data_IF_895170916840
#
_entry.id   IF_895170916840
#
_cell.length_a   1.000
_cell.length_b   1.000
_cell.length_c   1.000
_cell.angle_alpha   90.00
_cell.angle_beta   90.00
_cell.angle_gamma   90.00
#
_symmetry.space_group_name_H-M   'P 1'
#
loop_
_entity.id
_entity.type
_entity.pdbx_description
1 polymer ?
#
# COMPACT_ATOMS: atom_id res chain seq x y z
N UNK A 1 -33.37 4.41 -28.93
CA UNK A 1 -32.62 5.86 -28.74
C UNK A 1 -31.57 5.90 -27.07
N UNK A 2 -32.00 4.70 -25.75
CA UNK A 2 -31.60 4.98 -25.11
C UNK A 2 -30.20 4.22 -24.84
N UNK A 3 -29.44 3.55 -25.67
CA UNK A 3 -28.00 2.30 -25.03
C UNK A 3 -27.25 3.53 -26.30
N UNK A 4 -27.50 4.19 -26.92
CA UNK A 4 -26.13 5.50 -27.52
C UNK A 4 -25.93 6.42 -26.59
N UNK A 5 -26.72 6.88 -26.04
CA UNK A 5 -26.67 8.01 -24.82
C UNK A 5 -26.49 7.17 -23.73
N UNK A 6 -26.27 6.15 -23.05
CA UNK A 6 -25.84 5.55 -22.18
C UNK A 6 -24.21 5.36 -22.48
N UNK A 7 -24.01 4.64 -23.72
CA UNK A 7 -22.54 4.70 -23.58
C UNK A 7 -21.85 5.47 -23.85
N UNK A 8 -22.37 6.77 -24.74
CA UNK A 8 -21.78 8.07 -24.61
C UNK A 8 -21.67 9.20 -23.14
N UNK A 9 -22.49 8.79 -22.74
CA UNK A 9 -22.65 8.90 -21.04
C UNK A 9 -21.37 8.57 -20.10
N UNK A 10 -21.38 6.92 -20.30
CA UNK A 10 -20.09 6.32 -20.03
C UNK A 10 -18.80 6.59 -20.89
N UNK A 11 -19.10 7.20 -21.57
CA UNK A 11 -17.21 7.53 -22.65
C UNK A 11 -17.01 9.10 -21.63
N UNK A 12 -17.77 9.21 -21.68
CA UNK A 12 -17.72 10.93 -21.27
C UNK A 12 -17.04 10.67 -19.67
N UNK A 13 -17.96 9.99 -18.94
CA UNK A 13 -17.53 9.90 -17.72
C UNK A 13 -16.02 9.09 -17.66
N UNK A 14 -15.93 8.14 -18.32
CA UNK A 14 -14.45 7.49 -18.24
C UNK A 14 -13.56 8.73 -18.87
N UNK A 15 -13.75 9.40 -19.96
CA UNK A 15 -12.48 10.15 -19.83
C UNK A 15 -12.25 11.33 -18.81
N UNK A 16 -13.27 11.68 -18.48
CA UNK A 16 -13.17 13.10 -17.10
C UNK A 16 -12.62 12.51 -16.41
N UNK A 17 -13.07 11.11 -16.09
CA UNK A 17 -12.31 10.08 -14.67
C UNK A 17 -10.55 9.78 -14.84
N UNK A 18 -10.23 9.53 -16.54
CA UNK A 18 -8.91 10.03 -16.92
C UNK A 18 -7.93 10.99 -16.72
N UNK A 19 -8.35 12.10 -17.31
CA UNK A 19 -7.58 13.18 -17.34
C UNK A 19 -7.90 13.71 -15.62
N UNK A 20 -8.46 13.52 -14.81
CA UNK A 20 -8.71 13.46 -12.89
C UNK A 20 -7.21 13.20 -12.75
N UNK A 21 -7.25 11.42 -13.06
CA UNK A 21 -6.22 10.77 -12.55
C UNK A 21 -4.28 11.05 -13.05
N UNK A 22 -4.86 11.38 -14.30
CA UNK A 22 -3.57 11.66 -15.68
C UNK A 22 -2.27 11.72 -14.44
N UNK A 23 -2.17 13.37 -13.51
CA UNK A 23 -1.25 13.71 -12.63
C UNK A 23 -0.96 12.98 -11.89
N UNK A 24 -1.95 11.92 -11.27
CA UNK A 24 -1.34 11.48 -9.97
C UNK A 24 -0.97 9.76 -10.56
N UNK A 25 -0.80 9.57 -11.85
CA UNK A 25 -0.78 8.48 -12.50
C UNK A 25 1.12 8.86 -13.04
N UNK A 26 0.98 10.19 -13.59
CA UNK A 26 2.46 10.49 -14.10
C UNK A 26 3.21 10.79 -12.73
N UNK A 27 2.93 11.32 -11.39
CA UNK A 27 3.74 11.09 -10.35
C UNK A 27 4.20 9.85 -9.70
N UNK A 28 3.24 8.97 -9.95
CA UNK A 28 3.78 7.52 -9.53
C UNK A 28 4.82 6.96 -10.69
N UNK A 29 4.63 7.20 -12.00
CA UNK A 29 5.56 6.97 -12.66
C UNK A 29 6.96 7.80 -12.57
N UNK A 30 7.03 8.50 -11.92
CA UNK A 30 8.11 9.46 -12.14
C UNK A 30 8.96 9.07 -11.12
N UNK A 31 10.64 9.15 -11.67
CA UNK A 31 11.73 8.79 -10.85
C UNK A 31 11.61 8.38 -9.78
N UNK A 32 12.05 7.49 -8.89
CA UNK A 32 12.09 7.62 -7.77
C UNK A 32 13.35 8.51 -6.61
N UNK A 33 12.80 8.90 -5.66
CA UNK A 33 13.26 9.20 -5.12
C UNK A 33 13.51 9.52 -3.72
N UNK A 34 14.46 8.96 -2.92
CA UNK A 34 14.98 8.41 -1.41
C UNK A 34 14.82 6.79 -1.18
N UNK A 35 15.18 6.65 0.43
CA UNK A 35 15.42 5.45 0.92
C UNK A 35 14.48 4.57 1.18
N UNK A 36 12.92 5.20 1.39
CA UNK A 36 12.24 4.03 2.49
C UNK A 36 11.81 2.61 1.38
N UNK A 37 12.28 2.41 0.10
CA UNK A 37 12.37 1.27 0.19
C UNK A 37 13.00 0.32 0.28
N UNK A 38 13.71 0.92 0.56
CA UNK A 38 15.03 0.30 1.10
C UNK A 38 15.25 -0.26 2.53
N UNK A 39 14.96 0.89 3.50
CA UNK A 39 14.33 0.73 4.32
C UNK A 39 13.18 -0.48 5.00
N UNK A 40 12.22 -0.15 3.89
CA UNK A 40 11.48 -1.39 3.67
C UNK A 40 11.51 -2.78 3.61
N UNK A 41 12.07 -2.59 2.47
CA UNK A 41 13.24 -3.75 1.81
C UNK A 41 14.19 -4.65 2.92
N UNK A 42 14.79 -3.77 3.95
CA UNK A 42 15.49 -4.30 5.04
C UNK A 42 14.38 -4.70 6.18
N UNK A 43 13.54 -3.93 6.31
CA UNK A 43 12.71 -4.42 7.43
C UNK A 43 11.58 -5.73 7.38
N UNK A 44 11.53 -5.49 6.39
CA UNK A 44 10.66 -7.37 5.69
C UNK A 44 11.68 -8.41 5.50
N UNK A 45 13.10 -8.10 5.07
CA UNK A 45 13.66 -9.29 5.05
C UNK A 45 13.95 -9.23 6.40
N UNK A 46 14.10 -8.37 7.35
CA UNK A 46 14.41 -8.98 8.95
C UNK A 46 12.72 -10.06 9.34
N UNK A 47 11.88 -9.15 9.24
CA UNK A 47 10.28 -9.84 9.85
C UNK A 47 10.85 -11.50 8.91
N UNK A 48 10.74 -11.61 7.83
CA UNK A 48 11.25 -12.93 7.21
C UNK A 48 11.84 -13.93 7.82
N UNK A 49 12.74 -13.09 8.29
CA UNK A 49 13.82 -14.20 9.22
C UNK A 49 13.46 -14.56 10.30
N UNK A 50 12.61 -13.49 11.20
CA UNK A 50 12.23 -14.33 12.37
C UNK A 50 10.91 -14.86 12.32
N UNK A 51 10.32 -14.81 11.73
CA UNK A 51 9.07 -15.78 11.08
C UNK A 51 9.74 -17.13 10.76
N UNK A 52 10.89 -17.12 10.12
CA UNK A 52 11.07 -18.42 9.82
C UNK A 52 11.61 -18.94 10.87
N UNK A 53 12.24 -18.37 12.19
CA UNK A 53 13.35 -19.10 13.36
C UNK A 53 12.12 -19.29 14.22
N UNK A 54 11.27 -18.35 14.47
CA UNK A 54 9.84 -18.31 15.47
C UNK A 54 8.70 -18.18 15.29
N UNK A 55 8.11 -19.53 14.19
CA UNK A 55 7.02 -19.19 13.45
C UNK A 55 5.60 -19.21 14.50
N UNK A 56 6.09 -19.97 15.30
CA UNK A 56 5.30 -20.35 16.30
C UNK A 56 4.97 -18.67 17.39
N UNK A 57 5.17 -18.15 17.31
CA UNK A 57 5.36 -16.71 17.85
C UNK A 57 4.33 -15.79 17.58
N UNK A 58 4.45 -15.59 16.38
CA UNK A 58 3.30 -15.04 15.33
C UNK A 58 2.33 -15.43 15.02
N UNK A 59 1.46 -14.44 14.99
CA UNK A 59 0.13 -14.97 14.73
C UNK A 59 -0.48 -15.22 13.19
N UNK A 60 0.23 -14.69 12.68
CA UNK A 60 0.59 -14.80 10.78
C UNK A 60 1.57 -13.97 10.35
N UNK A 61 2.09 -14.84 9.31
CA UNK A 61 3.13 -14.26 8.08
C UNK A 61 2.78 -12.76 7.90
N UNK A 62 2.14 -11.71 8.11
CA UNK A 62 2.19 -10.19 7.61
C UNK A 62 2.58 -9.11 8.16
N UNK A 63 2.86 -7.91 7.62
CA UNK A 63 3.10 -6.78 7.99
C UNK A 63 1.98 -5.69 7.58
N UNK A 64 2.36 -4.47 8.15
CA UNK A 64 1.18 -3.43 7.49
C UNK A 64 2.25 -2.54 7.25
N UNK A 65 1.84 -1.96 6.49
CA UNK A 65 2.89 -0.35 5.98
C UNK A 65 1.39 0.62 7.04
N UNK A 66 1.82 1.73 7.35
CA UNK A 66 1.04 2.57 8.15
C UNK A 66 1.61 4.02 8.07
N UNK A 67 0.57 4.91 7.11
CA UNK A 67 0.80 5.98 7.38
C UNK A 67 -0.10 6.66 6.32
N UNK A 68 -0.43 8.04 6.40
CA UNK A 68 -1.72 8.89 6.06
C UNK A 68 -1.27 8.91 4.23
N UNK A 69 -2.52 8.79 3.41
CA UNK A 69 -2.84 8.81 2.32
C UNK A 69 -1.47 9.89 1.58
N UNK A 70 -0.84 9.63 0.23
CA UNK A 70 -0.18 10.28 -0.53
C UNK A 70 1.68 10.50 -0.05
N UNK A 71 1.71 9.17 0.97
CA UNK A 71 2.96 9.34 1.38
C UNK A 71 3.49 8.09 0.47
N UNK A 72 3.03 7.53 -0.87
CA UNK A 72 3.77 6.70 -0.99
C UNK A 72 3.92 5.49 -0.99
N UNK A 73 3.29 4.81 0.18
CA UNK A 73 2.67 3.60 0.41
C UNK A 73 2.68 2.36 -0.61
N UNK A 74 2.07 2.54 -1.83
CA UNK A 74 1.35 1.87 -2.43
C UNK A 74 3.09 1.45 -3.68
N UNK A 75 3.92 3.11 -3.84
CA UNK A 75 4.87 3.43 -4.46
C UNK A 75 6.19 2.31 -3.87
N UNK A 76 5.92 2.33 -2.62
CA UNK A 76 7.71 1.35 -1.99
C UNK A 76 7.04 -0.10 -2.65
N UNK A 77 5.82 -0.44 -2.54
CA UNK A 77 5.73 -2.08 -3.04
C UNK A 77 5.84 -2.42 -4.59
N UNK A 78 6.02 -1.14 -5.71
CA UNK A 78 6.22 -1.29 -7.12
C UNK A 78 7.56 -1.25 -6.66
N UNK A 79 8.47 -0.52 -5.90
CA UNK A 79 10.05 -0.60 -6.17
C UNK A 79 10.23 -1.76 -4.96
N UNK A 80 9.67 -2.46 -4.40
CA UNK A 80 10.09 -3.98 -4.26
C UNK A 80 9.93 -4.98 -5.09
N UNK A 81 8.79 -4.75 -6.05
CA UNK A 81 8.55 -5.43 -7.34
C UNK A 81 9.36 -5.23 -8.50
N UNK A 82 9.92 -3.79 -8.72
CA UNK A 82 10.42 -3.68 -9.76
C UNK A 82 12.73 -4.16 -9.32
N UNK A 83 13.01 -3.89 -7.84
CA UNK A 83 14.11 -4.21 -7.24
C UNK A 83 14.18 -5.66 -7.65
N UNK A 84 13.38 -6.67 -7.14
CA UNK A 84 13.27 -7.66 -7.14
C UNK A 84 13.29 -8.81 -8.66
N UNK A 85 12.10 -7.94 -9.39
CA UNK A 85 12.33 -8.32 -10.82
C UNK A 85 14.00 -8.53 -11.79
N UNK A 86 14.45 -7.06 -10.99
CA UNK A 86 15.81 -6.97 -11.67
C UNK A 86 17.09 -8.23 -11.08
N UNK A 87 16.46 -9.34 -10.40
CA UNK A 87 16.98 -10.35 -9.64
C UNK A 87 17.77 -10.27 -8.23
N UNK A 88 17.48 -8.74 -7.57
CA UNK A 88 18.23 -8.24 -6.55
C UNK A 88 17.06 -9.25 -5.11
N UNK A 89 17.92 -9.67 -4.34
CA UNK A 89 17.37 -10.81 -3.50
C UNK A 89 17.74 -9.82 -2.06
N UNK A 90 16.23 -9.98 -1.21
CA UNK A 90 16.14 -9.47 0.14
C UNK A 90 17.46 -10.03 1.20
N UNK A 91 17.75 -9.42 1.90
CA UNK A 91 19.09 -9.55 2.47
C UNK A 91 19.05 -9.40 4.31
N UNK A 92 19.39 -10.46 4.54
CA UNK A 92 19.33 -10.30 6.63
C UNK A 92 19.87 -11.67 7.34
N UNK A 93 20.56 -11.48 7.90
CA UNK A 93 21.80 -12.43 8.53
C UNK A 93 22.19 -13.23 7.99
N UNK A 94 22.63 -13.03 6.36
CA UNK A 94 23.37 -13.92 5.84
C UNK A 94 22.03 -14.62 4.40
N UNK A 95 20.88 -14.44 4.97
CA UNK A 95 19.97 -15.71 3.80
C UNK A 95 19.29 -14.42 3.28
N UNK A 96 19.28 -14.90 2.05
CA UNK A 96 19.21 -14.03 0.29
C UNK A 96 17.58 -14.96 0.27
N UNK A 97 16.84 -13.77 0.44
CA UNK A 97 15.25 -14.25 -0.44
C UNK A 97 15.33 -13.17 -1.47
N UNK A 98 14.84 -14.23 -2.34
CA UNK A 98 13.82 -14.63 -3.86
C UNK A 98 12.93 -13.94 -3.84
N UNK A 99 12.46 -13.07 -3.82
CA UNK A 99 11.25 -12.17 -3.64
C UNK A 99 10.21 -12.20 -4.66
N UNK A 100 8.93 -12.78 -5.27
CA UNK A 100 8.19 -12.54 -6.16
C UNK A 100 6.79 -11.73 -5.40
N UNK A 101 6.49 -10.48 -5.84
CA UNK A 101 5.59 -9.56 -5.49
C UNK A 101 4.26 -10.07 -6.20
N UNK A 102 3.41 -10.63 -5.41
CA UNK A 102 2.07 -10.57 -5.89
C UNK A 102 1.12 -9.43 -5.56
N UNK A 103 0.79 -8.49 -6.18
CA UNK A 103 0.01 -7.02 -5.98
C UNK A 103 -1.50 -7.50 -6.72
N UNK A 104 -2.19 -6.87 -5.64
CA UNK A 104 -3.74 -7.12 -5.40
C UNK A 104 -4.35 -5.26 -4.89
N UNK A 105 -4.76 -4.65 -6.07
CA UNK A 105 -5.10 -3.15 -4.97
C UNK A 105 -6.66 -3.44 -5.00
N UNK A 106 -7.11 -4.17 -3.51
CA UNK A 106 -8.47 -4.24 -3.03
C UNK A 106 -9.57 -3.42 -3.09
N UNK A 107 -9.43 -2.54 -3.73
CA UNK A 107 -10.28 -0.86 -4.12
C UNK A 107 -11.64 -1.41 -3.92
N UNK A 108 -12.81 -1.22 -3.32
CA UNK A 108 -14.03 -1.77 -3.80
C UNK A 108 -14.96 -0.63 -3.99
N UNK A 109 -14.62 0.11 -4.23
CA UNK A 109 -15.46 1.87 -4.72
C UNK A 109 -15.70 1.88 -6.41
N UNK A 110 -17.32 2.03 -6.15
CA UNK A 110 -18.10 2.27 -7.91
C UNK A 110 -17.43 3.57 -8.16
N UNK A 111 -17.00 4.57 -8.92
CA UNK A 111 -16.36 5.89 -9.23
C UNK A 111 -15.19 6.30 -8.36
N UNK A 112 -14.24 5.11 -7.66
CA UNK A 112 -13.38 5.98 -6.75
C UNK A 112 -12.02 5.85 -8.11
N UNK A 113 -11.73 7.23 -7.93
CA UNK A 113 -10.45 8.16 -8.77
C UNK A 113 -9.28 7.77 -8.21
N UNK A 114 -9.06 6.87 -7.25
CA UNK A 114 -7.65 6.68 -6.71
C UNK A 114 -6.72 5.62 -7.15
N UNK A 115 -5.37 6.11 -7.08
CA UNK A 115 -4.14 5.50 -7.99
C UNK A 115 -3.70 4.55 -6.13
N UNK A 116 -3.06 3.40 -6.87
CA UNK A 116 -2.69 2.45 -8.05
C UNK A 116 -4.34 1.98 -8.77
N UNK A 117 -4.79 1.64 -9.73
CA UNK A 117 -5.99 1.09 -10.04
C UNK A 117 -6.96 -0.03 -9.05
N UNK A 118 -7.64 -0.16 -8.73
CA UNK A 118 -8.03 -1.26 -8.25
C UNK A 118 -8.14 -2.88 -9.09
N UNK A 119 -7.44 -3.41 -8.63
CA UNK A 119 -7.32 -4.74 -9.15
C UNK A 119 -8.65 -6.08 -9.13
N UNK A 120 -9.88 -5.12 -9.93
CA UNK A 120 -11.19 -6.25 -9.32
C UNK A 120 -10.83 -7.60 -9.68
N UNK A 121 -10.25 -8.20 -10.76
CA UNK A 121 -10.59 -9.40 -11.21
C UNK A 121 -9.70 -10.51 -10.09
N UNK A 122 -8.50 -9.58 -10.23
CA UNK A 122 -7.64 -10.55 -8.90
C UNK A 122 -8.08 -10.73 -7.33
N UNK A 123 -9.03 -9.68 -7.37
CA UNK A 123 -9.10 -9.25 -5.71
C UNK A 123 -10.35 -10.05 -6.24
N UNK A 124 -11.36 -10.43 -6.63
CA UNK A 124 -12.81 -11.07 -6.95
C UNK A 124 -11.74 -12.50 -6.49
N UNK A 125 -10.83 -13.33 -7.65
CA UNK A 125 -10.30 -14.41 -7.70
C UNK A 125 -9.67 -14.76 -6.33
N UNK A 126 -8.84 -13.99 -5.93
CA UNK A 126 -8.26 -13.96 -4.47
C UNK A 126 -9.21 -14.47 -3.32
N UNK A 127 -10.52 -13.21 -3.29
CA UNK A 127 -11.72 -12.74 -2.23
C UNK A 127 -12.61 -13.06 -3.12
N UNK A 128 -13.42 -13.65 -3.15
CA UNK A 128 -14.48 -13.88 -3.99
C UNK A 128 -15.60 -13.04 -2.84
N UNK A 129 -16.61 -12.24 -3.38
CA UNK A 129 -17.85 -11.79 -2.80
C UNK A 129 -18.56 -12.53 -2.40
N UNK A 130 -18.89 -13.80 -2.75
CA UNK A 130 -20.09 -14.50 -2.11
C UNK A 130 -19.06 -16.19 -2.04
N UNK A 131 -19.44 -16.85 -0.66
CA UNK A 131 -18.60 -17.90 -0.26
C UNK A 131 -17.05 -18.12 0.07
N UNK A 132 -16.48 -17.25 0.22
CA UNK A 132 -14.85 -16.64 0.20
C UNK A 132 -14.75 -18.04 1.43
N UNK A 133 -13.78 -19.03 1.56
CA UNK A 133 -13.26 -19.71 1.81
C UNK A 133 -11.49 -19.70 2.18
N UNK A 134 -11.10 -20.05 3.22
CA UNK A 134 -9.65 -20.38 3.85
C UNK A 134 -9.24 -21.12 3.37
N UNK A 135 -9.97 -22.73 2.75
CA UNK A 135 -9.16 -23.40 1.42
C UNK A 135 -8.79 -22.88 0.11
N UNK A 136 -10.00 -21.87 -0.87
CA UNK A 136 -9.33 -20.95 -1.56
C UNK A 136 -8.63 -19.72 -1.32
N UNK A 137 -8.56 -19.55 -0.68
CA UNK A 137 -7.58 -18.79 -0.52
C UNK A 137 -6.09 -18.97 -0.28
N UNK A 138 -5.74 -20.30 0.35
CA UNK A 138 -4.69 -21.16 0.41
C UNK A 138 -4.20 -21.88 -0.81
N UNK A 139 -4.97 -22.41 -1.55
CA UNK A 139 -5.25 -22.86 -2.90
C UNK A 139 -4.69 -22.34 -3.80
N UNK A 140 -5.21 -20.90 -3.86
CA UNK A 140 -5.01 -19.82 -4.86
C UNK A 140 -3.10 -18.85 -4.45
N UNK A 141 -3.27 -18.88 -3.76
CA UNK A 141 -1.48 -18.61 -2.81
C UNK A 141 -1.04 -19.73 -3.65
N UNK A 142 -1.04 -21.39 -3.41
CA UNK A 142 -0.06 -22.39 -3.31
C UNK A 142 -0.05 -22.15 -4.89
N UNK A 143 -1.62 -22.25 -5.89
CA UNK A 143 -1.02 -21.66 -7.13
C UNK A 143 -0.06 -20.45 -7.89
N UNK A 144 0.15 -19.37 -7.00
CA UNK A 144 0.63 -18.23 -7.73
C UNK A 144 2.32 -18.84 -6.59
N UNK A 145 2.69 -19.02 -5.91
CA UNK A 145 3.89 -19.68 -5.38
C UNK A 145 4.46 -20.28 -6.17
N UNK A 146 3.65 -21.81 -6.58
CA UNK A 146 4.54 -22.66 -7.96
C UNK A 146 4.58 -22.40 -9.42
N UNK A 147 3.58 -21.11 -9.74
CA UNK A 147 3.17 -21.64 -10.98
C UNK A 147 3.32 -19.93 -11.45
N UNK A 148 4.12 -18.85 -10.71
CA UNK A 148 3.99 -17.42 -10.82
C UNK A 148 3.65 -16.79 -12.32
N UNK A 149 4.14 -17.95 -13.49
CA UNK A 149 3.99 -17.21 -14.86
C UNK A 149 2.49 -18.12 -15.49
N UNK A 150 2.20 -18.98 -14.95
CA UNK A 150 0.77 -20.11 -15.49
C UNK A 150 -0.43 -19.93 -14.46
N UNK A 151 -0.84 -18.51 -14.60
CA UNK A 151 -2.26 -18.07 -14.51
C UNK A 151 -3.42 -17.99 -15.82
N UNK A 152 -4.68 -18.30 -15.30
CA UNK A 152 -5.62 -18.02 -16.59
C UNK A 152 -5.48 -16.93 -17.22
N UNK A 153 -5.84 -16.50 -18.31
CA UNK A 153 -5.99 -15.44 -19.32
C UNK A 153 -6.49 -14.25 -18.83
N UNK A 154 -7.74 -14.09 -18.19
CA UNK A 154 -8.33 -12.62 -17.71
C UNK A 154 -6.97 -11.99 -16.77
N UNK A 155 -6.92 -13.05 -15.59
CA UNK A 155 -5.58 -13.11 -14.27
C UNK A 155 -4.56 -12.48 -15.03
N UNK A 156 -3.83 -13.39 -15.83
CA UNK A 156 -2.40 -13.00 -16.64
C UNK A 156 -2.83 -11.44 -16.93
N UNK A 157 -3.54 -11.38 -18.00
CA UNK A 157 -4.02 -9.81 -18.34
C UNK A 157 -4.31 -8.56 -17.78
N UNK A 158 -4.76 -8.80 -16.19
CA UNK A 158 -4.78 -7.78 -14.96
C UNK A 158 -3.55 -7.58 -14.11
N UNK A 159 -2.96 -9.19 -14.13
CA UNK A 159 -1.37 -8.97 -13.82
C UNK A 159 -0.74 -8.24 -14.50
N UNK A 160 -0.78 -8.02 -16.59
CA UNK A 160 -0.32 -7.68 -17.28
C UNK A 160 -0.74 -5.81 -17.53
N UNK A 161 -2.22 -5.77 -16.54
CA UNK A 161 -2.06 -4.65 -16.74
C UNK A 161 -1.96 -3.97 -15.24
N UNK A 162 -1.80 -4.70 -14.55
CA UNK A 162 -0.67 -4.17 -12.82
C UNK A 162 0.67 -3.66 -13.37
N UNK A 163 1.28 -4.54 -14.50
CA UNK A 163 2.33 -4.23 -14.70
C UNK A 163 2.39 -2.75 -15.14
N UNK A 164 2.39 -2.07 -14.54
CA UNK A 164 3.63 -0.73 -15.01
C UNK A 164 4.58 -1.53 -15.84
N UNK A 165 5.21 -1.35 -17.06
CA UNK A 165 6.43 -1.48 -18.65
C UNK A 165 6.93 -2.20 -17.62
N UNK A 166 7.40 -3.68 -17.94
CA UNK A 166 8.46 -4.82 -17.92
C UNK A 166 8.55 -4.71 -19.31
N UNK A 167 9.49 -4.02 -19.97
CA UNK A 167 10.43 -4.58 -21.44
C UNK A 167 9.92 -6.57 -21.68
N UNK A 168 9.40 -6.57 -22.42
CA UNK A 168 9.70 -7.79 -23.31
C UNK A 168 11.34 -8.27 -23.54
N UNK A 169 11.90 -8.75 -22.47
CA UNK A 169 13.18 -9.54 -22.61
C UNK A 169 12.94 -10.99 -23.06
N UNK A 170 12.51 -11.65 -23.43
CA UNK A 170 12.95 -13.51 -23.63
C UNK A 170 13.82 -13.65 -23.06
N UNK A 171 13.74 -14.24 -22.02
CA UNK A 171 14.99 -14.53 -21.72
C UNK A 171 15.00 -16.03 -22.53
N UNK A 172 16.18 -16.21 -23.27
CA UNK A 172 16.48 -17.21 -23.96
C UNK A 172 16.65 -18.55 -23.03
N UNK A 173 15.66 -19.48 -23.30
CA UNK A 173 15.95 -20.93 -22.74
C UNK A 173 16.81 -21.38 -22.36
N UNK A 174 17.35 -21.49 -20.65
CA UNK A 174 18.58 -22.12 -19.97
C UNK A 174 17.60 -22.62 -18.67
N UNK A 175 17.25 -23.86 -18.98
CA UNK A 175 17.41 -25.15 -18.02
C UNK A 175 15.44 -24.92 -17.49
N UNK A 176 15.31 -25.95 -17.85
CA UNK A 176 14.23 -26.52 -17.34
C UNK A 176 14.57 -26.73 -16.11
N UNK A 177 13.43 -26.92 -15.07
CA UNK A 177 13.46 -27.44 -13.98
C UNK A 177 13.92 -29.07 -14.15
N UNK A 178 15.50 -29.37 -14.03
CA UNK A 178 15.35 -30.79 -14.37
C UNK A 178 15.28 -31.38 -12.83
N UNK A 179 14.34 -32.32 -12.36
CA UNK A 179 14.88 -33.25 -11.16
C UNK A 179 16.02 -34.17 -11.89
N UNK A 180 17.05 -34.14 -11.55
CA UNK A 180 18.39 -34.44 -11.63
C UNK A 180 18.67 -35.12 -10.37
N UNK A 181 18.13 -36.53 -9.97
CA UNK A 181 18.66 -37.74 -9.43
C UNK A 181 20.28 -38.11 -9.59
N UNK A 182 21.65 -37.43 -9.30
CA UNK A 182 22.50 -38.04 -8.98
C UNK A 182 23.27 -37.59 -8.32
N UNK A 183 24.54 -38.39 -8.15
CA UNK A 183 25.24 -37.99 -6.57
C UNK A 183 26.85 -37.50 -7.76
N UNK A 184 27.14 -36.36 -7.25
CA UNK A 184 28.83 -35.73 -7.04
C UNK A 184 29.16 -34.96 -6.54
N UNK A 185 30.02 -35.31 -5.41
CA UNK A 185 30.83 -33.63 -4.86
C UNK A 185 31.03 -32.97 -5.64
N UNK A 186 31.00 -31.93 -4.74
CA UNK A 186 31.99 -30.67 -5.27
C UNK A 186 31.14 -29.42 -4.50
N UNK A 187 32.27 -28.94 -3.62
CA UNK A 187 32.20 -28.02 -2.73
C UNK A 187 31.98 -26.63 -3.37
N UNK A 188 30.87 -26.23 -4.04
CA UNK A 188 30.74 -24.68 -4.30
C UNK A 188 29.49 -24.10 -3.27
N UNK A 189 29.84 -23.28 -2.34
CA UNK A 189 29.10 -22.69 -1.58
C UNK A 189 27.83 -22.12 -2.58
N UNK A 190 26.83 -22.68 -2.49
CA UNK A 190 25.73 -22.42 -3.15
C UNK A 190 24.89 -21.67 -2.21
N UNK A 191 24.76 -20.44 -2.44
CA UNK A 191 23.92 -19.53 -1.74
C UNK A 191 22.47 -19.75 -1.94
N UNK A 192 22.03 -20.29 -1.14
CA UNK A 192 20.60 -21.37 -1.59
C UNK A 192 19.34 -20.27 -1.00
N UNK A 193 19.25 -19.76 -2.36
CA UNK A 193 17.98 -18.06 -2.13
C UNK A 193 16.73 -18.89 -1.97
N UNK A 194 16.34 -18.71 -1.00
CA UNK A 194 14.96 -18.83 0.19
C UNK A 194 13.70 -18.04 -1.24
N UNK A 195 12.82 -18.56 -1.76
CA UNK A 195 11.80 -18.35 -2.47
C UNK A 195 10.38 -17.73 -1.05
N UNK A 196 9.93 -16.46 -1.72
CA UNK A 196 9.09 -16.06 -1.19
C UNK A 196 7.94 -15.04 -2.00
N UNK A 197 6.83 -16.23 -1.70
CA UNK A 197 5.82 -14.83 -2.61
C UNK A 197 5.64 -14.21 -1.19
N UNK A 198 5.27 -12.66 -1.89
CA UNK A 198 5.26 -11.78 -0.98
C UNK A 198 3.61 -11.22 -1.54
N UNK A 199 2.44 -11.36 -0.84
CA UNK A 199 1.35 -11.04 -1.14
C UNK A 199 0.92 -9.89 -0.67
N UNK A 200 0.85 -8.49 -1.74
CA UNK A 200 0.59 -6.54 -1.33
C UNK A 200 -0.94 -6.55 -1.62
N UNK A 201 -1.70 -6.59 -0.61
CA UNK A 201 -2.59 -6.18 -0.30
C UNK A 201 -2.82 -4.73 0.01
N UNK A 202 -2.96 -3.86 -1.56
CA UNK A 202 -3.44 -2.33 -1.06
C UNK A 202 -4.98 -2.15 -0.90
N UNK A 203 -5.20 -1.03 -0.22
CA UNK A 203 -6.65 -0.73 0.24
C UNK A 203 -7.23 -1.90 1.51
N UNK A 204 -6.42 -2.33 1.61
CA UNK A 204 -6.74 -3.93 2.85
C UNK A 204 -7.73 -3.66 3.55
N UNK A 205 -8.34 -2.43 3.57
CA UNK A 205 -9.84 -2.27 4.47
C UNK A 205 -10.94 -2.87 4.00
N UNK A 206 -10.97 -2.91 3.18
CA UNK A 206 -12.10 -3.70 1.98
C UNK A 206 -12.02 -5.09 2.70
N UNK A 207 -10.97 -6.07 2.62
CA UNK A 207 -11.39 -6.88 3.21
C UNK A 207 -11.99 -7.86 4.19
N UNK A 208 -12.13 -6.45 5.30
CA UNK A 208 -13.12 -6.08 6.35
C UNK A 208 -14.61 -6.84 5.84
N UNK A 209 -14.76 -6.03 5.00
CA UNK A 209 -16.05 -5.72 4.19
C UNK A 209 -16.82 -6.77 3.28
N UNK A 210 -15.74 -8.14 3.61
CA UNK A 210 -15.80 -9.92 3.05
C UNK A 210 -16.25 -11.06 3.46
N UNK A 211 -16.95 -11.47 3.67
CA UNK A 211 -17.82 -12.07 4.22
C UNK A 211 -17.58 -13.36 4.30
N UNK A 212 -17.19 -14.55 4.64
CA UNK A 212 -17.70 -15.95 4.44
C UNK A 212 -19.37 -16.14 5.28
N UNK A 213 -20.10 -17.15 4.55
CA UNK A 213 -21.22 -17.55 5.25
C UNK A 213 -21.64 -17.80 6.81
N UNK A 214 -20.28 -18.35 7.44
CA UNK A 214 -20.56 -17.82 8.87
C UNK A 214 -20.11 -15.98 9.56
N UNK A 215 -19.73 -15.43 8.51
CA UNK A 215 -20.06 -14.19 9.09
C UNK A 215 -18.43 -13.53 9.42
N UNK A 216 -17.46 -14.36 9.67
CA UNK A 216 -15.82 -14.25 9.50
C UNK A 216 -15.67 -13.31 8.07
N UNK A 217 -14.74 -12.27 8.18
CA UNK A 217 -14.04 -11.46 7.59
C UNK A 217 -12.97 -11.99 6.70
N UNK A 218 -12.54 -11.68 5.20
CA UNK A 218 -12.31 -12.24 4.42
C UNK A 218 -10.10 -12.11 4.85
N UNK A 219 -10.04 -10.80 5.69
CA UNK A 219 -8.77 -10.90 6.37
C UNK A 219 -8.52 -11.81 7.67
N UNK A 220 -9.45 -11.74 8.23
CA UNK A 220 -9.04 -13.47 9.61
C UNK A 220 -8.93 -14.44 8.49
N UNK A 221 -9.15 -15.04 7.46
CA UNK A 221 -9.99 -15.96 6.56
C UNK A 221 -7.94 -16.08 5.94
N UNK A 222 -7.85 -15.32 5.16
CA UNK A 222 -6.13 -14.48 5.00
C UNK A 222 -5.22 -15.23 5.79
N UNK A 223 -5.18 -14.71 7.39
CA UNK A 223 -4.11 -14.94 8.06
C UNK A 223 -4.43 -16.51 8.81
N UNK A 224 -5.73 -17.08 8.43
CA UNK A 224 -5.79 -18.60 8.32
C UNK A 224 -4.94 -19.21 7.40
N UNK A 225 -5.29 -18.84 6.18
CA UNK A 225 -4.69 -19.60 5.27
C UNK A 225 -3.40 -19.03 5.03
N UNK A 226 -2.50 -17.81 5.07
CA UNK A 226 -1.37 -17.68 5.06
C UNK A 226 -0.44 -18.94 6.35
N UNK A 227 -0.92 -19.48 7.70
CA UNK A 227 -0.22 -19.95 8.22
C UNK A 227 -0.81 -21.67 7.56
N UNK A 228 -1.56 -22.12 6.92
CA UNK A 228 -2.23 -23.44 6.30
C UNK A 228 -0.71 -23.77 5.23
N UNK A 229 -0.85 -22.30 4.29
CA UNK A 229 0.07 -22.25 3.15
C UNK A 229 1.48 -22.47 3.34
N UNK A 230 1.94 -21.76 4.11
CA UNK A 230 3.29 -22.43 5.41
C UNK A 230 3.93 -23.57 5.80
N UNK A 231 2.53 -23.74 6.49
CA UNK A 231 2.88 -25.40 6.74
C UNK A 231 2.82 -26.33 5.51
N UNK A 232 2.01 -25.97 4.34
CA UNK A 232 2.22 -27.21 3.45
C UNK A 232 3.43 -27.62 2.69
N UNK A 233 4.06 -29.16 2.75
CA UNK A 233 4.73 -29.58 2.39
C UNK A 233 5.42 -28.36 0.87
N UNK A 234 4.33 -28.41 -0.35
CA UNK A 234 5.18 -27.70 -1.34
C UNK A 234 5.87 -26.33 -0.90
N UNK A 235 5.62 -25.56 0.01
CA UNK A 235 6.38 -24.82 0.53
C UNK A 235 7.58 -24.82 1.23
N UNK A 236 7.45 -26.00 2.28
CA UNK A 236 8.88 -26.46 2.79
C UNK A 236 9.55 -27.01 2.78
N UNK A 237 9.16 -28.46 1.69
CA UNK A 237 10.02 -28.95 0.90
C UNK A 237 11.25 -27.68 -0.24
N UNK A 238 11.08 -26.64 -0.44
CA UNK A 238 12.43 -25.88 -0.86
C UNK A 238 12.31 -24.46 -0.16
N UNK A 239 12.06 -25.12 1.50
CA UNK A 239 12.42 -23.71 2.21
C UNK A 239 11.86 -22.98 2.24
N UNK A 240 10.33 -22.50 1.36
CA UNK A 240 10.06 -21.26 0.86
C UNK A 240 9.59 -20.65 2.13
N UNK A 241 8.71 -19.32 1.34
CA UNK A 241 7.52 -18.82 2.35
C UNK A 241 6.69 -18.30 1.80
N UNK A 242 5.70 -18.15 2.24
CA UNK A 242 4.38 -16.61 1.45
C UNK A 242 4.40 -15.60 3.10
N UNK A 243 4.40 -14.70 2.34
CA UNK A 243 4.37 -13.18 3.07
C UNK A 243 3.02 -12.23 3.06
N UNK A 244 2.33 -12.01 3.82
CA UNK A 244 1.99 -10.98 3.00
C UNK A 244 1.78 -9.12 3.73
N UNK A 245 2.02 -8.42 2.61
CA UNK A 245 1.97 -6.90 2.81
C UNK A 245 0.85 -6.12 3.05
N UNK A 246 0.21 -5.41 3.86
CA UNK A 246 -1.30 -5.12 3.81
C UNK A 246 -1.09 -3.31 3.88
N UNK A 247 -1.57 -2.55 2.84
CA UNK A 247 -1.52 -1.34 3.08
C UNK A 247 -2.91 -0.68 3.33
N UNK A 248 -3.16 -0.04 4.59
CA UNK A 248 -4.02 0.73 5.21
C UNK A 248 -3.80 2.24 5.66
N UNK A 249 -4.60 2.85 5.85
CA UNK A 249 -4.35 4.23 6.77
C UNK A 249 -5.33 4.03 8.03
N UNK A 250 -5.48 2.36 9.09
CA UNK A 250 -5.94 1.91 9.87
C UNK A 250 -5.59 0.23 10.15
N UNK A 251 -5.05 0.18 10.86
CA UNK A 251 -5.49 -0.55 12.41
C UNK A 251 -6.59 -1.03 12.36
N UNK A 252 -7.68 -1.42 11.66
CA UNK A 252 -9.13 -2.13 11.93
C UNK A 252 -8.78 -3.73 11.88
N UNK A 253 -7.82 -3.86 11.05
CA UNK A 253 -7.10 -5.25 10.79
C UNK A 253 -6.59 -6.18 12.11
N UNK A 254 -6.55 -5.24 13.26
CA UNK A 254 -6.04 -5.46 14.45
C UNK A 254 -6.82 -5.31 15.52
N UNK A 255 -7.66 -4.12 15.39
CA UNK A 255 -8.61 -3.68 16.06
C UNK A 255 -10.35 -4.18 16.52
N UNK A 256 -10.74 -4.86 15.29
CA UNK A 256 -11.74 -5.66 14.82
C UNK A 256 -11.35 -7.06 15.97
N UNK A 257 -10.08 -7.71 16.53
CA UNK A 257 -9.72 -8.60 17.12
C UNK A 257 -9.69 -7.87 18.40
N UNK A 258 -10.00 -7.43 20.09
CA UNK A 258 -9.64 -7.11 20.74
C UNK A 258 -8.49 -8.55 21.46
N UNK A 259 -7.69 -8.51 21.74
CA UNK A 259 -6.28 -9.06 22.50
C UNK A 259 -7.75 -10.26 22.91
N UNK A 260 -8.46 -9.86 23.39
CA UNK A 260 -9.70 -10.58 24.82
C UNK A 260 -10.67 -11.27 23.92
N UNK A 261 -11.06 -11.50 22.87
CA UNK A 261 -11.56 -12.40 21.90
C UNK A 261 -10.65 -13.19 21.07
N UNK A 262 -9.92 -13.95 21.27
CA UNK A 262 -9.11 -14.99 20.53
C UNK A 262 -9.87 -15.45 19.53
N UNK A 263 -9.66 -15.82 18.51
CA UNK A 263 -9.94 -16.13 17.00
C UNK A 263 -10.30 -17.75 17.79
N UNK A 264 -11.14 -18.98 18.05
CA UNK A 264 -11.24 -19.93 18.52
C UNK A 264 -10.51 -21.17 17.74
N UNK A 265 -9.81 -20.60 16.90
CA UNK A 265 -8.97 -21.11 16.18
C UNK A 265 -7.31 -21.14 15.87
N UNK A 266 -7.20 -20.10 16.60
CA UNK A 266 -5.96 -19.52 16.93
C UNK A 266 -5.20 -20.27 18.60
N UNK A 267 -6.15 -20.14 19.23
CA UNK A 267 -5.65 -21.04 20.28
C UNK A 267 -5.13 -22.35 19.53
N UNK A 268 -5.42 -23.20 18.47
CA UNK A 268 -4.97 -24.42 18.13
C UNK A 268 -3.64 -24.45 17.37
N UNK A 269 -3.19 -22.76 16.95
CA UNK A 269 -2.20 -22.89 15.56
C UNK A 269 -1.02 -21.63 16.62
N UNK A 270 -1.17 -21.64 17.79
CA UNK A 270 0.51 -21.21 18.40
C UNK A 270 0.57 -19.56 19.03
N UNK A 271 0.61 -19.11 17.91
CA UNK A 271 1.15 -17.36 17.75
C UNK A 271 -0.17 -16.52 18.42
N UNK A 272 1.12 -15.68 19.43
CA UNK A 272 0.48 -14.47 20.57
C UNK A 272 0.80 -13.46 20.16
N UNK A 273 1.62 -12.87 18.97
CA UNK A 273 1.38 -11.32 18.69
C UNK A 273 1.81 -11.65 17.46
N UNK A 274 1.40 -10.00 16.79
CA UNK A 274 1.80 -9.70 15.17
C UNK A 274 3.08 -9.19 15.12
N UNK A 275 3.35 -9.05 13.72
CA UNK A 275 4.40 -8.10 13.27
C UNK A 275 4.22 -6.35 13.58
N UNK A 276 5.71 -6.05 14.23
CA UNK A 276 5.16 -4.39 14.21
C UNK A 276 4.77 -3.66 13.18
N UNK A 277 4.02 -2.67 12.59
CA UNK A 277 3.87 -2.11 11.74
C UNK A 277 5.35 -1.36 11.23
N UNK A 278 5.30 -1.72 9.59
CA UNK A 278 6.09 -0.37 9.31
C UNK A 278 5.43 0.91 8.94
N UNK A 279 5.91 2.11 9.66
CA UNK A 279 5.76 3.04 9.73
C UNK A 279 6.45 4.01 8.86
N UNK A 280 5.75 4.49 7.49
CA UNK A 280 6.51 5.28 6.73
C UNK A 280 6.31 6.79 7.09
N UNK A 281 7.66 7.32 7.84
CA UNK A 281 8.05 8.29 8.90
C UNK A 281 8.31 9.85 8.17
N UNK A 282 9.08 8.95 6.48
CA UNK A 282 9.83 9.98 5.63
C UNK A 282 8.26 10.26 4.53
N UNK A 283 8.37 11.51 4.25
CA UNK A 283 7.66 11.81 2.93
C UNK A 283 8.92 11.48 1.74
N UNK A 284 8.70 10.16 1.10
CA UNK A 284 9.38 9.75 0.23
C UNK A 284 9.22 10.84 -1.26
N UNK A 285 9.44 10.48 -2.36
CA UNK A 285 9.73 11.13 -3.51
C UNK A 285 9.32 12.37 -3.46
N UNK A 286 10.36 13.09 -2.67
CA UNK A 286 10.96 14.63 -2.68
C UNK A 286 11.15 14.78 -4.00
N UNK A 287 10.00 15.36 -5.16
CA UNK A 287 10.19 15.92 -6.07
C UNK A 287 10.65 16.91 -6.40
N UNK A 288 11.87 17.47 -5.14
CA UNK A 288 13.17 18.53 -4.94
C UNK A 288 13.73 18.63 -6.02
N UNK A 289 14.13 17.51 -6.20
CA UNK A 289 15.12 17.17 -7.05
C UNK A 289 14.92 17.50 -8.36
N UNK A 290 14.15 16.83 -8.98
CA UNK A 290 13.75 17.01 -10.52
C UNK A 290 13.27 18.21 -11.63
N UNK A 291 13.74 19.49 -10.70
CA UNK A 291 13.45 21.00 -11.46
C UNK A 291 14.27 22.17 -10.47
N UNK A 292 14.32 22.20 -9.50
CA UNK A 292 15.02 22.99 -8.96
C UNK A 292 16.51 23.24 -9.88
N UNK A 293 16.89 24.18 -10.71
CA UNK A 293 17.58 24.61 -11.86
C UNK A 293 19.24 24.57 -10.69
N UNK A 294 20.60 24.04 -10.94
CA UNK A 294 21.36 24.26 -10.80
C UNK A 294 21.57 25.82 -10.20
N UNK A 295 21.66 25.67 -8.81
CA UNK A 295 21.60 27.31 -8.10
C UNK A 295 20.50 27.90 -7.42
N UNK A 296 19.37 26.98 -7.21
CA UNK A 296 18.17 27.71 -6.94
C UNK A 296 18.49 27.44 -5.04
N UNK A 297 18.09 28.74 -4.42
CA UNK A 297 18.17 28.06 -2.75
C UNK A 297 17.41 27.23 -2.04
N UNK A 298 17.94 26.81 -0.89
CA UNK A 298 16.47 25.57 -0.18
C UNK A 298 15.58 26.26 0.09
N UNK A 299 14.07 24.93 0.00
CA UNK A 299 12.56 25.43 0.01
C UNK A 299 12.54 26.11 1.14
N UNK A 300 13.10 26.01 2.40
CA UNK A 300 12.95 26.90 3.20
C UNK A 300 12.61 28.30 3.05
N UNK A 301 14.20 28.95 1.75
CA UNK A 301 14.29 30.32 1.51
C UNK A 301 13.71 30.59 1.15
N UNK A 302 13.05 29.60 0.01
CA UNK A 302 12.03 29.88 -1.19
C UNK A 302 10.54 30.46 -0.41
N UNK A 303 10.16 30.09 0.13
CA UNK A 303 9.06 30.32 1.61
C UNK A 303 8.89 31.69 1.56
N UNK A 304 10.22 32.20 1.59
CA UNK A 304 10.50 34.14 2.21
C UNK A 304 10.30 34.75 1.00
N UNK A 305 10.53 34.21 -0.08
CA UNK A 305 10.22 35.22 -1.34
C UNK A 305 9.51 36.13 -1.60
N UNK A 306 9.61 37.49 -2.25
CA UNK A 306 8.53 37.88 -2.38
C UNK A 306 7.50 37.43 -3.83
N UNK A 307 7.96 36.61 -4.85
CA UNK A 307 7.27 36.46 -5.90
C UNK A 307 6.54 34.76 -5.38
N UNK A 308 5.22 35.20 -5.77
CA UNK A 308 3.49 34.55 -5.16
C UNK A 308 4.00 32.63 -5.77
N UNK A 309 4.65 32.62 -6.97
CA UNK A 309 4.54 31.55 -7.83
C UNK A 309 5.65 30.73 -7.32
N UNK A 310 7.15 31.52 -6.88
CA UNK A 310 7.69 30.84 -6.23
C UNK A 310 7.88 30.23 -4.71
N UNK A 311 6.84 30.85 -3.71
CA UNK A 311 6.40 30.56 -2.55
C UNK A 311 5.19 29.16 -2.82
N UNK A 312 4.43 29.30 -3.72
CA UNK A 312 3.42 28.32 -3.45
C UNK A 312 4.51 27.11 -4.74
N UNK A 313 5.04 27.31 -5.11
CA UNK A 313 5.81 26.10 -5.82
C UNK A 313 6.83 25.27 -4.61
N UNK A 314 7.26 26.43 -3.48
CA UNK A 314 8.06 25.98 -2.61
C UNK A 314 6.90 25.33 -1.23
N UNK A 315 6.46 25.89 -1.27
CA UNK A 315 4.85 25.31 -0.33
C UNK A 315 4.40 23.82 -0.64
N UNK A 316 4.43 23.70 -2.09
CA UNK A 316 3.43 22.90 -2.38
C UNK A 316 4.84 21.14 -2.43
N UNK A 317 6.18 21.93 -2.84
CA UNK A 317 7.33 20.98 -2.47
C UNK A 317 7.36 20.51 -1.19
N UNK A 318 6.99 21.33 -0.33
CA UNK A 318 6.96 20.87 1.33
C UNK A 318 5.81 19.97 1.53
N UNK A 319 5.80 18.84 2.07
CA UNK A 319 4.85 17.77 2.53
C UNK A 319 4.83 17.01 1.69
N UNK A 320 3.63 16.19 1.12
CA UNK A 320 3.67 14.89 0.36
C UNK A 320 3.54 15.68 -1.06
N UNK A 321 4.36 14.06 -1.79
CA UNK A 321 4.67 14.79 -2.81
C UNK A 321 3.38 14.52 -4.33
N UNK A 322 2.18 14.13 -3.55
CA UNK A 322 0.95 13.97 -4.25
C UNK A 322 0.56 15.54 -4.63
N UNK A 323 0.89 16.40 -3.49
CA UNK A 323 0.52 18.01 -3.92
C UNK A 323 1.07 18.25 -5.11
N UNK A 324 2.59 17.85 -4.95
CA UNK A 324 3.00 18.49 -6.58
C UNK A 324 2.89 17.99 -8.20
N UNK A 325 2.08 16.70 -7.79
CA UNK A 325 2.22 16.00 -8.80
C UNK A 325 0.21 16.41 -9.20
N UNK A 326 -0.20 17.45 -7.98
CA UNK A 326 -1.84 17.71 -8.74
C UNK A 326 -1.57 19.46 -9.02
N UNK A 327 -0.38 19.78 -8.63
CA UNK A 327 0.14 21.34 -9.37
C UNK A 327 -0.67 21.57 -10.98
N UNK A 328 -2.14 21.72 -11.16
CA UNK A 328 -2.49 22.19 -12.74
C UNK A 328 -3.04 23.88 -13.12
N UNK A 329 -2.78 24.39 -14.23
CA UNK A 329 -3.22 25.67 -14.63
C UNK A 329 -2.46 25.91 -14.96
N UNK A 330 -3.01 27.28 -15.78
CA UNK A 330 -2.18 27.99 -16.72
C UNK A 330 -1.80 28.81 -15.99
N UNK A 331 -1.95 29.90 -14.50
CA UNK A 331 -2.13 30.44 -14.06
C UNK A 331 -2.31 30.38 -12.51
N UNK A 332 -1.46 31.45 -11.91
CA UNK A 332 -1.45 31.10 -10.13
C UNK A 332 -2.51 30.87 -9.26
N UNK A 333 -4.00 31.23 -10.04
CA UNK A 333 -5.15 31.12 -9.25
C UNK A 333 -5.61 29.99 -9.38
N UNK A 334 -5.28 29.62 -10.69
CA UNK A 334 -6.03 28.23 -11.27
C UNK A 334 -5.21 27.13 -10.12
N UNK A 335 -4.09 26.98 -10.61
CA UNK A 335 -3.12 26.16 -9.37
C UNK A 335 -3.42 25.89 -8.26
N UNK A 336 -3.74 27.42 -7.85
CA UNK A 336 -3.95 27.23 -6.14
C UNK A 336 -6.00 26.92 -6.11
N UNK A 337 -6.67 26.73 -7.01
CA UNK A 337 -8.36 26.14 -6.66
C UNK A 337 -8.49 24.97 -6.64
N UNK A 338 -7.61 24.42 -7.94
CA UNK A 338 -7.60 22.88 -7.96
C UNK A 338 -6.76 22.29 -7.08
N UNK A 339 -5.49 22.76 -6.70
CA UNK A 339 -5.01 21.99 -5.45
C UNK A 339 -5.78 21.97 -4.12
N UNK A 340 -6.29 23.39 -4.13
CA UNK A 340 -6.93 23.50 -2.93
C UNK A 340 -8.53 22.78 -2.96
N UNK A 341 -9.05 22.33 -3.52
CA UNK A 341 -10.17 21.42 -3.97
C UNK A 341 -10.11 20.02 -4.09
N UNK A 342 -8.79 20.09 -4.21
CA UNK A 342 -8.22 18.41 -4.31
C UNK A 342 -8.13 18.18 -2.40
N UNK A 343 -6.96 19.05 -2.11
CA UNK A 343 -6.38 18.91 -0.58
C UNK A 343 -7.68 18.82 0.09
N UNK A 344 -9.09 19.98 -0.02
CA UNK A 344 -10.20 19.61 0.68
C UNK A 344 -10.69 18.58 0.61
N UNK A 345 -11.11 17.64 -0.62
CA UNK A 345 -11.55 16.84 -0.87
C UNK A 345 -11.09 15.28 -0.41
N UNK A 346 -9.63 15.49 -0.02
CA UNK A 346 -9.00 14.25 0.40
C UNK A 346 -8.75 14.67 2.10
N UNK A 347 -8.70 15.58 2.60
CA UNK A 347 -9.17 16.05 4.02
C UNK A 347 -10.42 15.84 4.32
N UNK A 348 -11.43 16.00 3.34
CA UNK A 348 -12.64 15.39 4.09
C UNK A 348 -13.24 14.04 3.49
N UNK A 349 -12.46 13.04 3.41
CA UNK A 349 -12.70 11.68 3.18
C UNK A 349 -13.89 11.50 1.75
N UNK A 350 -13.34 12.53 1.27
CA UNK A 350 -14.08 12.49 -0.21
C UNK A 350 -15.53 13.66 -0.35
N UNK A 351 -16.01 14.03 1.09
CA UNK A 351 -17.31 14.29 0.91
C UNK A 351 -17.21 16.17 0.50
N UNK A 352 -18.32 16.51 -0.33
CA UNK A 352 -18.29 17.79 -1.06
C UNK A 352 -17.65 19.03 0.04
N UNK A 353 -16.19 19.68 -0.25
CA UNK A 353 -15.66 20.52 0.60
C UNK A 353 -16.84 21.56 0.88
N UNK A 354 -17.67 22.03 -0.29
CA UNK A 354 -18.59 23.46 -0.75
C UNK A 354 -19.57 23.25 0.52
N UNK A 355 -19.85 21.87 0.55
CA UNK A 355 -21.48 21.65 1.31
C UNK A 355 -21.20 22.40 3.02
N UNK A 356 -21.63 22.85 3.62
CA UNK A 356 -21.92 23.33 5.20
C UNK A 356 -22.13 22.36 6.00
N UNK A 357 -22.46 21.35 5.29
CA UNK A 357 -23.11 20.20 6.66
C UNK A 357 -21.68 19.66 6.44
N UNK A 358 -20.65 19.52 5.71
CA UNK A 358 -19.40 18.58 5.59
C UNK A 358 -18.71 19.21 6.74
N UNK A 359 -19.04 20.46 7.48
CA UNK A 359 -18.11 20.92 8.96
C UNK A 359 -19.17 21.06 10.14
N UNK A 360 -20.11 19.71 10.03
CA UNK A 360 -20.57 19.78 11.02
C UNK A 360 -20.19 19.32 11.96
N UNK A 361 -19.99 20.11 13.05
CA UNK A 361 -19.55 19.80 14.68
C UNK A 361 -19.70 18.31 15.47
N UNK A 362 -20.87 17.39 14.65
CA UNK A 362 -21.00 16.77 15.02
C UNK A 362 -20.21 15.13 14.53
N UNK A 363 -19.63 15.66 13.23
CA UNK A 363 -18.96 14.89 12.83
C UNK A 363 -17.58 15.17 12.93
N UNK A 364 -16.81 13.99 12.44
CA UNK A 364 -14.92 13.97 12.58
C UNK A 364 -14.60 14.65 11.25
N UNK A 365 -15.18 15.09 10.21
CA UNK A 365 -15.01 16.41 9.33
C UNK A 365 -14.78 17.69 9.69
N UNK A 366 -15.48 18.22 10.62
CA UNK A 366 -15.59 19.17 11.24
C UNK A 366 -14.36 19.58 12.07
N UNK A 367 -14.17 18.32 12.63
CA UNK A 367 -13.15 18.37 13.98
C UNK A 367 -11.97 18.35 12.95
N UNK A 368 -11.46 17.65 12.52
CA UNK A 368 -10.40 17.41 11.30
C UNK A 368 -10.21 18.96 11.03
N UNK A 369 -10.68 19.04 10.31
CA UNK A 369 -10.81 21.06 9.47
C UNK A 369 -9.94 21.48 10.64
N UNK A 370 -10.55 21.85 11.30
CA UNK A 370 -9.68 22.37 12.78
C UNK A 370 -8.66 22.10 13.03
N UNK A 371 -8.10 20.84 13.62
CA UNK A 371 -7.23 20.17 14.10
C UNK A 371 -6.10 20.56 12.69
N UNK A 372 -6.11 20.67 12.11
CA UNK A 372 -5.01 21.28 10.89
C UNK A 372 -4.88 22.29 11.00
N UNK A 373 -5.69 23.48 10.97
CA UNK A 373 -5.56 24.47 10.85
C UNK A 373 -4.70 25.32 12.42
N UNK A 374 -5.15 24.85 13.41
CA UNK A 374 -5.01 25.20 14.96
C UNK A 374 -3.98 24.39 15.29
N UNK A 375 -3.70 23.29 15.05
CA UNK A 375 -2.34 22.58 15.43
C UNK A 375 -2.33 21.91 16.47
N UNK A 376 -3.91 21.18 16.95
CA UNK A 376 -4.00 20.89 17.97
C UNK A 376 -3.65 19.26 17.68
N UNK A 377 -3.25 18.50 18.66
CA UNK A 377 -2.97 17.04 18.69
C UNK A 377 -4.00 16.16 19.57
N UNK A 378 -4.73 15.35 18.92
CA UNK A 378 -5.82 14.34 19.91
C UNK A 378 -4.52 13.90 20.66
N UNK A 379 -5.25 13.38 22.38
CA UNK A 379 -4.92 12.53 22.97
C UNK A 379 -4.18 10.93 22.26
N UNK A 380 -2.90 10.62 22.43
CA UNK A 380 -2.34 9.55 21.89
C UNK A 380 -3.23 8.02 21.98
N UNK A 381 -3.69 8.13 22.60
CA UNK A 381 -5.06 6.45 23.32
C UNK A 381 -6.05 6.94 22.82
N UNK A 382 -6.38 8.24 22.10
CA UNK A 382 -7.75 8.49 21.49
C UNK A 382 -8.20 7.86 20.64
N UNK A 383 -8.73 7.13 20.24
CA UNK A 383 -9.76 6.26 18.64
C UNK A 383 -8.99 7.47 17.57
N UNK A 384 -9.83 8.88 18.06
CA UNK A 384 -9.31 9.85 17.00
C UNK A 384 -8.11 9.89 16.42
N UNK A 385 -7.02 9.36 17.14
CA UNK A 385 -5.96 9.83 17.06
C UNK A 385 -5.82 8.72 15.40
N UNK A 386 -5.92 7.45 15.61
CA UNK A 386 -5.88 6.82 14.42
C UNK A 386 -6.86 7.20 13.46
N UNK A 387 -8.07 7.81 13.76
CA UNK A 387 -9.10 7.71 12.20
C UNK A 387 -8.67 8.91 11.89
N UNK A 388 -7.75 10.20 12.27
CA UNK A 388 -7.53 11.55 11.82
C UNK A 388 -5.85 10.68 10.60
N UNK A 389 -5.18 10.08 10.95
CA UNK A 389 -4.50 9.03 9.91
C UNK A 389 -5.60 8.76 8.89
N UNK A 390 -5.84 7.66 9.51
CA UNK A 390 -6.81 7.21 8.44
C UNK A 390 -8.05 7.69 7.37
N UNK A 391 -8.46 8.26 7.98
CA UNK A 391 -10.04 9.22 6.71
C UNK A 391 -9.38 11.06 6.78
N UNK A 392 -8.51 11.40 7.50
CA UNK A 392 -8.30 12.78 7.50
C UNK A 392 -6.89 12.91 6.87
N UNK A 393 -5.79 12.11 6.89
CA UNK A 393 -4.68 12.81 6.08
C UNK A 393 -3.97 13.59 7.34
N UNK A 394 -3.68 13.00 8.50
CA UNK A 394 -2.81 13.86 9.90
C UNK A 394 -1.80 12.65 9.88
N UNK A 395 -0.16 13.54 9.90
CA UNK A 395 0.75 12.07 9.78
C UNK A 395 0.79 11.60 10.95
N UNK A 396 0.98 10.40 10.81
CA UNK A 396 1.48 9.09 11.66
C UNK A 396 3.12 9.64 11.56
N UNK A 397 3.64 9.85 13.30
CA UNK A 397 4.98 9.75 13.82
C UNK A 397 5.57 8.87 14.57
N UNK A 398 4.36 8.21 15.27
CA UNK A 398 4.74 7.57 16.43
C UNK A 398 4.07 6.01 16.92
N UNK A 399 3.90 5.05 16.98
CA UNK A 399 3.06 4.27 17.29
C UNK A 399 3.70 3.56 18.67
N UNK A 400 2.93 3.32 20.07
CA UNK A 400 3.87 2.61 20.67
C UNK A 400 4.01 1.31 20.31
N UNK A 401 4.94 0.39 21.20
CA UNK A 401 5.40 -0.44 21.15
C UNK A 401 4.62 -2.06 21.09
N UNK A 402 3.19 -1.74 21.62
CA UNK A 402 1.93 -2.08 22.56
C UNK A 402 0.42 -2.05 20.78
N UNK A 403 1.28 -0.98 20.31
CA UNK A 403 0.26 -0.45 19.73
C UNK A 403 -0.97 0.28 19.99
N UNK A 404 -1.03 0.79 21.68
CA UNK A 404 -2.29 1.08 21.75
C UNK A 404 -2.49 2.75 21.91
N UNK A 405 -1.41 3.40 21.47
CA UNK A 405 -1.58 4.76 21.21
C UNK A 405 -0.33 5.19 19.98
N UNK A 406 -1.10 6.45 19.39
CA UNK A 406 -0.02 6.76 18.21
C UNK A 406 -0.01 8.54 18.65
N UNK A 407 1.26 9.07 18.18
CA UNK A 407 1.12 10.19 17.76
C UNK A 407 0.94 10.83 16.62
N UNK A 408 0.37 11.62 16.19
CA UNK A 408 -0.38 12.10 14.96
C UNK A 408 -0.16 13.35 15.08
N UNK A 409 -0.22 13.93 14.05
CA UNK A 409 -0.42 15.70 13.71
C UNK A 409 -0.59 16.06 12.22
N UNK A 410 -0.88 17.57 12.07
CA UNK A 410 -0.99 17.72 10.68
C UNK A 410 0.82 18.81 10.18
N UNK A 411 1.25 18.24 11.23
CA UNK A 411 2.78 18.97 11.25
C UNK A 411 3.34 18.94 9.91
N UNK A 412 3.80 20.59 9.27
CA UNK A 412 4.29 20.71 7.83
C UNK A 412 3.65 20.11 6.57
N UNK A 413 2.45 20.39 6.63
CA UNK A 413 1.19 20.06 5.77
C UNK A 413 0.43 21.68 5.48
N UNK A 414 1.23 22.54 4.65
CA UNK A 414 0.87 24.07 4.44
C UNK A 414 -1.14 23.88 3.38
N UNK A 415 -0.64 22.91 2.49
CA UNK A 415 -1.63 22.73 1.55
C UNK A 415 -2.84 22.53 2.27
N UNK A 416 -2.71 21.53 3.58
CA UNK A 416 -3.96 21.26 3.86
C UNK A 416 -4.12 22.13 4.61
N UNK A 417 -3.92 23.22 5.13
CA UNK A 417 -3.93 23.82 5.97
C UNK A 417 -4.90 25.32 5.13
N UNK A 418 -4.45 25.72 3.99
CA UNK A 418 -4.88 26.38 2.94
C UNK A 418 -6.43 25.80 2.19
N UNK A 419 -6.39 24.41 2.12
CA UNK A 419 -7.98 23.88 1.50
C UNK A 419 -8.55 24.09 2.32
#
# INVERSE_FOLDING_TARGET
MNELQQVQSEERDSMTRWAELEPTVKAFAAPYVGDADAQFQAYLATCLSAYRVYMSDYTAPYVTITQSSGFGKSRILQRLAETTAEGNCLVHNGNHYDVTVFYVCARNIKGSTGYPRATSTLRKWLFPDNGCEESQIGNSLLTVFKNGKELDGPIVEELKSVRLELYTVQPEAKKQRTLETSQSQAQSQVSTRVPVLVVAIDEARTLLEIKDSTGVDAFRLLRRALWAVNADERVKNVNGSVFAVLVDTKYLVDEAVPVSIPDPTSRRRGGTAPFPPFILTQTMDVLLNNRSPVGQLPSKSRVLNTNPEQVLEALVSMGRPLWRSMEQGSTLEGKQRELNKFAASKLLFGVDAKAAKSYEDRTLHGVASLLCRVGLRPHASDPMATRLVADFMSVLHYVTYKNDAQITSYTSDPILTFG
#
